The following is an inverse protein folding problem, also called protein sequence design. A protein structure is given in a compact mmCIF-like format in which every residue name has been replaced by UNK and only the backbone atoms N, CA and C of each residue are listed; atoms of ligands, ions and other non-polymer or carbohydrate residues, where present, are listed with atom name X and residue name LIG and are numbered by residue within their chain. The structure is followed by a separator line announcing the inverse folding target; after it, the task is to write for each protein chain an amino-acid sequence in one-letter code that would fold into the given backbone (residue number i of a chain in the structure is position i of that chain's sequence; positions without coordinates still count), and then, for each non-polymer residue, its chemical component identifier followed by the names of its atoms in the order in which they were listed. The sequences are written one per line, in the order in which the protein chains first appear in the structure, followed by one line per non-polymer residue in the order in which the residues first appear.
data_IF_573282464164
#
_entry.id   IF_573282464164
#
_cell.length_a   1.000
_cell.length_b   1.000
_cell.length_c   1.000
_cell.angle_alpha   90.00
_cell.angle_beta   90.00
_cell.angle_gamma   90.00
#
_symmetry.space_group_name_H-M   'P 1'
#
loop_
_entity.id
_entity.type
_entity.pdbx_description
1 polymer ?
#
# COMPACT_ATOMS: atom_id res chain seq x y z
N UNK A 1 14.99 9.83 5.32
CA UNK A 1 14.42 9.94 6.20
C UNK A 1 12.82 9.61 5.87
N UNK A 2 12.73 8.55 5.93
CA UNK A 2 10.84 8.00 5.47
C UNK A 2 9.81 8.76 6.36
N UNK A 3 9.65 9.46 5.99
CA UNK A 3 8.00 10.08 6.54
C UNK A 3 7.10 8.39 6.52
N UNK A 4 7.06 7.90 7.55
CA UNK A 4 5.61 6.90 7.50
C UNK A 4 4.73 7.97 7.84
N UNK A 5 3.39 8.32 7.50
CA UNK A 5 2.80 8.95 8.34
C UNK A 5 1.52 7.82 8.53
N UNK A 6 1.37 8.11 9.91
CA UNK A 6 0.35 7.17 10.73
C UNK A 6 -0.87 7.57 10.90
N UNK A 7 -1.69 6.47 9.99
CA UNK A 7 -3.16 7.44 9.69
C UNK A 7 -3.56 6.53 11.43
N UNK A 8 -3.96 7.79 11.67
CA UNK A 8 -5.29 7.12 13.35
C UNK A 8 -6.24 8.00 12.30
N UNK A 9 -7.64 6.70 12.64
CA UNK A 9 -8.79 6.91 12.71
C UNK A 9 -9.68 6.75 14.02
N UNK A 10 -10.19 7.79 14.15
CA UNK A 10 -11.45 8.10 15.32
C UNK A 10 -12.72 6.96 15.71
N UNK A 11 -12.41 6.14 16.03
CA UNK A 11 -13.75 5.21 16.63
C UNK A 11 -14.44 4.66 14.83
N UNK A 12 -13.52 4.09 13.85
CA UNK A 12 -13.70 3.39 12.82
C UNK A 12 -13.01 2.05 13.10
N UNK A 13 -13.19 0.87 13.48
CA UNK A 13 -12.45 -0.49 12.65
C UNK A 13 -12.36 -0.50 11.69
N UNK A 14 -10.42 0.22 11.42
CA UNK A 14 -9.96 0.30 9.90
C UNK A 14 -9.15 -1.23 10.31
N UNK A 15 -9.43 -2.08 8.98
CA UNK A 15 -7.95 -2.99 8.51
C UNK A 15 -7.30 -3.02 7.51
N UNK A 16 -6.02 -2.86 8.54
CA UNK A 16 -5.24 -2.31 7.61
C UNK A 16 -4.13 -3.88 6.99
N UNK A 17 -3.89 -3.98 5.77
CA UNK A 17 -3.33 -5.36 5.41
C UNK A 17 -1.85 -4.53 4.77
N UNK A 18 -0.77 -4.88 4.78
CA UNK A 18 0.41 -4.76 4.35
C UNK A 18 1.10 -6.17 3.69
N UNK A 19 1.05 -5.94 2.66
CA UNK A 19 1.67 -7.19 1.37
C UNK A 19 2.93 -6.54 1.27
N UNK A 20 4.19 -7.73 1.63
CA UNK A 20 5.56 -7.32 1.60
C UNK A 20 6.01 -8.25 0.46
N UNK A 21 6.22 -7.83 -0.43
CA UNK A 21 7.44 -9.10 -1.61
C UNK A 21 8.31 -9.26 -1.11
N UNK A 22 8.23 -10.69 -1.06
CA UNK A 22 9.37 -11.95 -0.98
C UNK A 22 9.45 -12.18 -1.72
N UNK A 23 10.96 -12.62 -2.46
CA UNK A 23 11.27 -13.53 -3.70
C UNK A 23 11.76 -14.61 -3.13
N UNK A 24 10.96 -15.85 -3.81
CA UNK A 24 11.00 -16.91 -3.88
C UNK A 24 12.41 -17.71 -3.56
N UNK A 25 13.28 -16.97 -4.78
CA UNK A 25 15.02 -17.29 -4.36
C UNK A 25 15.80 -16.96 -3.42
N UNK A 26 15.36 -15.92 -2.27
CA UNK A 26 15.71 -15.58 -1.01
C UNK A 26 15.16 -16.41 0.01
N UNK A 27 16.16 -16.19 1.47
CA UNK A 27 15.53 -17.39 2.77
C UNK A 27 14.43 -16.54 3.25
N UNK A 28 13.80 -17.12 3.35
CA UNK A 28 12.48 -16.77 4.59
C UNK A 28 12.97 -15.53 5.60
N UNK A 29 12.05 -14.60 5.49
CA UNK A 29 12.35 -12.96 6.73
C UNK A 29 13.34 -12.26 5.83
N UNK A 30 13.24 -12.78 4.16
CA UNK A 30 14.07 -11.41 3.82
C UNK A 30 13.52 -9.91 3.77
N UNK A 31 11.77 -10.29 3.60
CA UNK A 31 11.43 -8.95 4.12
C UNK A 31 11.23 -8.00 5.12
N UNK A 32 11.80 -8.99 6.26
CA UNK A 32 11.51 -8.29 7.81
C UNK A 32 12.49 -7.70 7.91
N UNK A 33 12.60 -6.21 7.11
CA UNK A 33 13.80 -4.98 7.23
C UNK A 33 12.97 -3.74 7.98
N UNK A 34 14.03 -2.58 8.37
CA UNK A 34 12.91 -1.45 8.82
C UNK A 34 11.49 -1.25 8.69
N UNK A 35 11.40 -0.99 7.13
CA UNK A 35 10.01 -1.01 7.10
C UNK A 35 8.79 -1.82 7.62
N UNK A 36 9.18 -3.24 7.92
CA UNK A 36 8.31 -4.18 7.82
C UNK A 36 8.10 -4.16 9.96
N UNK A 37 9.30 -3.65 10.20
CA UNK A 37 8.89 -3.99 11.98
C UNK A 37 8.21 -2.28 11.77
N UNK A 38 8.79 -0.98 11.38
CA UNK A 38 7.99 0.05 11.69
C UNK A 38 5.97 -0.51 11.38
N UNK A 39 5.80 -0.84 10.17
CA UNK A 39 4.50 -1.34 10.17
C UNK A 39 3.74 -2.34 10.57
N UNK A 40 4.33 -2.90 11.87
CA UNK A 40 3.95 -4.34 12.65
C UNK A 40 3.65 -3.72 13.71
N UNK A 41 4.25 -2.15 14.05
CA UNK A 41 3.77 -1.10 15.08
C UNK A 41 2.82 -0.26 15.37
N UNK A 42 2.05 -0.73 13.81
CA UNK A 42 0.57 0.40 13.52
C UNK A 42 -0.60 -0.88 14.28
N UNK A 43 -1.01 -0.19 14.84
CA UNK A 43 -2.22 -1.17 15.88
C UNK A 43 -3.24 -1.27 14.51
N UNK A 44 -3.21 -2.67 14.97
CA UNK A 44 -4.48 -3.64 13.53
C UNK A 44 -3.64 -3.51 12.33
N UNK A 45 -2.77 -3.56 12.15
CA UNK A 45 -1.80 -4.28 10.95
C UNK A 45 -1.77 -5.60 10.91
N UNK A 46 -1.97 -5.86 9.61
CA UNK A 46 -1.98 -7.47 9.57
C UNK A 46 -0.74 -7.42 8.37
N UNK A 47 0.29 -7.81 8.19
CA UNK A 47 1.62 -8.03 7.63
C UNK A 47 1.71 -9.08 6.51
N UNK A 48 2.03 -9.46 6.15
CA UNK A 48 1.70 -10.45 4.84
C UNK A 48 3.24 -10.64 3.91
N UNK A 49 3.92 -11.67 4.12
CA UNK A 49 4.75 -11.96 3.12
C UNK A 49 4.09 -12.31 1.90
N UNK A 50 4.37 -11.42 0.65
CA UNK A 50 3.62 -11.62 -0.39
C UNK A 50 5.28 -12.17 -1.40
N UNK A 51 4.71 -13.91 -1.34
CA UNK A 51 5.74 -14.13 -2.19
C UNK A 51 5.68 -14.06 -3.45
N UNK A 52 6.55 -14.07 -4.29
CA UNK A 52 6.52 -13.84 -5.56
C UNK A 52 5.20 -12.51 -6.26
N UNK A 53 5.35 -11.51 -4.92
CA UNK A 53 4.16 -10.88 -5.29
C UNK A 53 3.02 -11.62 -6.23
N UNK A 54 2.13 -12.43 -5.76
CA UNK A 54 1.23 -13.20 -5.84
C UNK A 54 0.04 -12.60 -5.74
N UNK A 55 -0.26 -12.10 -4.21
CA UNK A 55 -1.28 -11.22 -3.89
C UNK A 55 -1.10 -9.83 -4.60
N UNK A 56 -0.50 -9.22 -4.56
CA UNK A 56 -0.20 -7.91 -5.10
C UNK A 56 -0.83 -8.20 -6.87
N UNK A 57 -0.43 -8.98 -7.81
CA UNK A 57 -0.48 -9.39 -8.84
C UNK A 57 -2.26 -9.59 -8.95
N UNK A 58 -2.99 -10.32 -7.99
CA UNK A 58 -3.94 -10.87 -7.73
C UNK A 58 -5.00 -9.59 -7.58
N UNK A 59 -4.54 -8.48 -6.91
CA UNK A 59 -4.99 -7.01 -6.73
C UNK A 59 -4.68 -6.15 -7.92
N UNK A 60 -3.79 -6.29 -9.09
CA UNK A 60 -3.49 -5.76 -10.10
C UNK A 60 -2.42 -4.65 -9.85
N UNK A 61 -1.46 -4.64 -8.70
CA UNK A 61 -0.40 -4.05 -8.44
C UNK A 61 0.51 -4.58 -9.39
N UNK A 62 0.95 -3.39 -9.46
CA UNK A 62 2.81 -3.49 -10.88
C UNK A 62 3.33 -2.80 -9.58
N UNK A 63 3.70 -1.92 -9.02
CA UNK A 63 4.69 -1.12 -8.39
C UNK A 63 4.13 -0.95 -6.93
N UNK A 64 5.48 -1.08 -6.08
CA UNK A 64 5.86 -1.10 -4.59
C UNK A 64 5.20 0.44 -4.59
N UNK A 65 4.21 0.31 -3.45
CA UNK A 65 3.39 1.80 -2.98
C UNK A 65 2.03 2.11 -3.35
N UNK A 66 1.27 1.08 -4.00
CA UNK A 66 -0.03 0.59 -4.48
C UNK A 66 -0.82 0.58 -3.41
N UNK A 67 -1.58 1.09 -2.83
CA UNK A 67 -3.01 1.30 -1.80
C UNK A 67 -4.37 1.21 -2.48
N UNK A 68 -5.10 0.45 -1.61
CA UNK A 68 -6.26 0.22 -2.01
C UNK A 68 -7.00 0.65 -0.75
N UNK A 69 -8.18 1.16 -0.79
CA UNK A 69 -9.25 1.72 -0.09
C UNK A 69 -10.39 0.75 -0.30
N UNK A 70 -10.66 0.01 0.42
CA UNK A 70 -12.89 -0.71 0.34
C UNK A 70 -13.26 -0.28 1.48
N UNK A 71 -14.35 0.13 1.00
CA UNK A 71 -15.96 0.25 2.07
C UNK A 71 -16.02 -1.52 2.40
N UNK A 72 -17.20 -1.08 3.60
CA UNK A 72 -17.51 -2.06 4.69
C UNK A 72 -18.32 -3.47 3.75
N UNK A 73 -18.78 -2.79 2.13
CA UNK A 73 -19.36 -3.55 1.43
C UNK A 73 -18.80 -4.00 0.39
N UNK A 74 -17.25 -3.88 0.59
CA UNK A 74 -16.36 -4.35 -0.40
C UNK A 74 -16.06 -3.72 -1.24
N UNK A 75 -16.61 -2.25 -1.29
CA UNK A 75 -16.50 -1.95 -2.97
C UNK A 75 -15.04 -1.00 -2.79
N UNK A 76 -14.40 -0.86 -3.70
CA UNK A 76 -13.09 -0.26 -4.12
C UNK A 76 -13.67 1.25 -4.46
N UNK A 77 -12.96 2.02 -2.74
CA UNK A 77 -13.06 3.82 -3.00
C UNK A 77 -12.11 4.44 -3.64
N UNK A 78 -10.91 3.91 -3.38
CA UNK A 78 -9.55 4.62 -3.91
C UNK A 78 -8.24 3.56 -4.13
N UNK A 79 -7.82 4.17 -5.40
CA UNK A 79 -6.82 3.00 -5.66
C UNK A 79 -5.56 3.91 -6.26
N UNK A 80 -4.47 3.90 -5.77
CA UNK A 80 -2.95 4.57 -6.49
C UNK A 80 -1.87 4.67 -5.49
N UNK A 81 -0.89 5.25 -5.08
CA UNK A 81 0.02 5.43 -4.32
C UNK A 81 -0.27 6.72 -3.38
N UNK A 82 0.01 6.63 -1.83
CA UNK A 82 -0.42 7.58 -1.35
C UNK A 82 0.48 8.91 -1.43
N UNK A 83 1.63 8.92 -2.25
CA UNK A 83 2.34 9.99 -1.89
C UNK A 83 2.64 10.07 -3.92
N UNK A 84 2.50 11.56 -4.15
CA UNK A 84 2.54 12.30 -5.82
C UNK A 84 3.96 12.11 -6.10
N UNK A 85 4.73 11.94 -5.55
CA UNK A 85 6.58 12.01 -6.14
C UNK A 85 7.54 11.82 -4.49
N UNK A 86 8.67 11.69 -4.96
CA UNK A 86 10.01 12.36 -3.91
C UNK A 86 9.98 13.68 -3.74
N UNK A 87 10.50 14.40 -2.85
CA UNK A 87 11.12 15.49 -2.45
C UNK A 87 10.05 16.32 -2.39
N UNK A 88 8.27 16.69 -2.65
CA UNK A 88 7.16 17.00 -2.48
C UNK A 88 7.25 18.21 -0.86
N UNK A 89 7.42 18.97 -0.86
CA UNK A 89 6.93 19.67 0.30
C UNK A 89 5.55 20.46 0.27
N UNK A 90 4.39 20.38 0.60
CA UNK A 90 2.99 20.71 0.79
C UNK A 90 2.26 19.55 0.58
N UNK A 91 1.11 20.26 0.50
CA UNK A 91 -0.54 19.02 -0.03
C UNK A 91 -0.53 17.87 -0.55
N UNK A 92 -0.26 16.85 -0.34
CA UNK A 92 -0.48 15.62 -1.35
C UNK A 92 -1.63 15.46 -1.26
N UNK A 93 -2.08 15.47 -2.36
CA UNK A 93 -3.36 15.14 -3.22
C UNK A 93 -3.82 13.98 -3.06
N UNK A 94 -2.98 12.65 -2.81
CA UNK A 94 -3.36 11.63 -3.27
C UNK A 94 -3.18 10.90 -1.74
N UNK A 95 -2.56 11.51 -0.83
CA UNK A 95 -2.71 10.98 0.63
C UNK A 95 -4.13 12.29 0.90
N UNK A 96 -4.61 13.25 0.38
CA UNK A 96 -6.14 14.29 1.14
C UNK A 96 -7.03 13.34 0.56
N UNK A 97 -6.89 12.58 -0.40
CA UNK A 97 -8.33 11.85 -1.26
C UNK A 97 -8.41 10.61 -0.37
N UNK A 98 -7.04 9.93 0.09
CA UNK A 98 -6.91 8.82 0.49
C UNK A 98 -7.43 8.71 2.07
N UNK A 99 -7.49 10.13 2.50
CA UNK A 99 -7.83 10.46 3.82
C UNK A 99 -9.79 11.06 3.71
N UNK A 100 -9.79 11.26 2.68
CA UNK A 100 -11.49 11.91 2.82
C UNK A 100 -11.97 10.45 2.18
N UNK A 101 -11.97 9.71 1.71
CA UNK A 101 -12.16 8.38 1.74
C UNK A 101 -12.70 7.75 3.47
N UNK A 102 -11.45 7.51 3.69
CA UNK A 102 -11.51 7.47 4.98
C UNK A 102 -12.36 7.58 6.59
N UNK A 103 -12.30 9.19 5.74
CA UNK A 103 -13.20 9.67 6.78
C UNK A 103 -14.71 9.92 6.35
N UNK A 104 -15.05 10.30 5.29
CA UNK A 104 -16.35 10.61 4.44
C UNK A 104 -17.24 9.54 4.48
N UNK A 105 -16.71 8.17 4.30
CA UNK A 105 -17.24 7.01 4.52
C UNK A 105 -17.99 6.31 2.91
N UNK A 106 -17.94 7.36 1.94
CA UNK A 106 -18.13 7.15 0.89
C UNK A 106 -18.50 8.49 -0.39
N UNK A 107 -18.20 8.88 -1.39
CA UNK A 107 -18.89 7.70 -2.43
C UNK A 107 -17.65 8.29 -3.95
N UNK A 108 -16.73 8.77 -3.59
CA UNK A 108 -15.60 9.30 -4.54
C UNK A 108 -14.36 8.22 -5.08
N UNK A 109 -14.73 7.70 -5.62
CA UNK A 109 -13.44 6.92 -6.50
C UNK A 109 -12.85 8.06 -6.89
N UNK A 110 -11.62 8.14 -6.31
CA UNK A 110 -9.87 8.38 -6.15
C UNK A 110 -8.84 7.97 -6.72
N UNK A 111 -8.49 8.01 -7.75
CA UNK A 111 -7.43 7.60 -8.33
C UNK A 111 -5.96 9.00 -8.45
N UNK A 112 -4.97 7.93 -7.95
CA UNK A 112 -3.14 8.44 -7.61
C UNK A 112 -2.26 7.75 -8.62
N UNK A 113 -1.38 8.55 -8.99
CA UNK A 113 -0.11 8.18 -9.39
C UNK A 113 0.44 7.32 -8.53
N UNK A 114 1.38 6.11 -8.89
CA UNK A 114 1.90 5.29 -8.02
C UNK A 114 3.50 5.32 -8.33
N UNK A 115 4.58 5.58 -7.08
CA UNK A 115 5.60 6.02 -7.51
C UNK A 115 6.33 4.95 -6.61
N UNK A 116 7.27 3.94 -7.31
CA UNK A 116 7.97 3.13 -6.71
C UNK A 116 8.58 2.00 -7.65
N UNK A 117 9.27 0.87 -6.82
CA UNK A 117 9.74 -0.28 -7.95
C UNK A 117 9.15 -1.07 -8.31
N UNK A 118 9.13 -1.72 -9.25
CA UNK A 118 8.10 -2.86 -9.87
C UNK A 118 8.09 -4.16 -9.46
N UNK A 119 6.88 -4.59 -8.58
CA UNK A 119 6.83 -5.89 -8.18
C UNK A 119 6.84 -6.60 -8.85
N UNK A 120 6.12 -6.80 -10.32
CA UNK A 120 6.50 -7.68 -11.30
C UNK A 120 8.29 -7.40 -11.79
N UNK A 121 8.62 -8.80 -11.88
CA UNK A 121 9.96 -8.42 -12.73
C UNK A 121 9.22 -9.20 -14.25
N UNK A 122 9.34 -8.42 -15.28
CA UNK A 122 8.98 -8.75 -16.43
C UNK A 122 10.34 -9.03 -17.56
N UNK A 123 11.24 -8.94 -16.72
CA UNK A 123 12.09 -9.44 -17.11
C UNK A 123 12.95 -11.08 -17.25
N UNK A 124 11.83 -11.62 -16.83
CA UNK A 124 11.65 -13.11 -16.85
C UNK A 124 10.45 -13.66 -17.48
N UNK A 125 10.04 -12.57 -18.17
CA UNK A 125 8.87 -13.19 -19.16
C UNK A 125 9.61 -13.22 -20.81
N UNK A 126 10.69 -13.22 -20.65
CA UNK A 126 11.60 -13.65 -21.85
C UNK A 126 12.44 -15.19 -21.93
N UNK A 127 11.91 -15.89 -22.90
CA UNK A 127 12.25 -16.88 -23.56
C UNK A 127 13.46 -17.70 -22.88
#
# INVERSE_FOLDING_TARGET
MHQVTTLKTNNRSLNCVFLFYTPSSFEKGWEKTDIWRTASEIPGAHLVSDRDGIEAKNFGALTSGQTYIFDKQGSLRYEGGLTEGRGHEGGCRNLEAAMKVLTDGGASTAFGAVYGCPIVDTRNTQL
#
